data_IF_647078937780
#
_entry.id   IF_647078937780
#
_cell.length_a   1.000
_cell.length_b   1.000
_cell.length_c   1.000
_cell.angle_alpha   90.00
_cell.angle_beta   90.00
_cell.angle_gamma   90.00
#
_symmetry.space_group_name_H-M   'P 1'
#
loop_
_entity.id
_entity.type
_entity.pdbx_description
1 polymer ?
#
# COMPACT_ATOMS: atom_id res chain seq x y z
N UNK A 1 -15.94 6.72 32.73
CA UNK A 1 -15.91 7.25 31.67
C UNK A 1 -16.70 8.67 31.81
N UNK A 2 -16.47 9.65 31.43
CA UNK A 2 -17.02 11.25 31.10
C UNK A 2 -17.52 11.13 30.12
N UNK A 3 -18.90 10.71 29.91
CA UNK A 3 -19.47 11.35 28.53
C UNK A 3 -19.08 12.15 27.85
N UNK A 4 -18.46 12.27 26.93
CA UNK A 4 -18.52 13.73 26.18
C UNK A 4 -20.03 13.19 25.57
N UNK A 5 -20.42 15.07 25.36
CA UNK A 5 -22.00 15.09 24.97
C UNK A 5 -21.62 14.70 23.64
N UNK A 6 -22.61 14.53 23.12
CA UNK A 6 -22.64 13.69 21.54
C UNK A 6 -22.36 14.94 20.40
N UNK A 7 -22.77 16.27 21.18
CA UNK A 7 -22.34 17.07 20.41
C UNK A 7 -21.08 17.79 20.45
N UNK A 8 -20.18 17.53 21.36
CA UNK A 8 -18.89 17.81 21.77
C UNK A 8 -18.08 16.58 20.54
N UNK A 9 -18.60 15.87 20.88
CA UNK A 9 -17.79 14.09 20.00
C UNK A 9 -18.14 14.92 18.52
N UNK A 10 -19.23 15.08 17.72
CA UNK A 10 -19.64 15.62 16.84
C UNK A 10 -18.66 16.94 16.49
N UNK A 11 -18.59 17.64 17.00
CA UNK A 11 -17.79 18.78 17.19
C UNK A 11 -16.19 18.80 16.95
N UNK A 12 -15.56 17.80 17.91
CA UNK A 12 -14.17 17.09 17.79
C UNK A 12 -14.37 16.43 15.95
N UNK A 13 -15.11 15.99 15.91
CA UNK A 13 -15.03 14.91 14.70
C UNK A 13 -15.14 16.14 13.31
N UNK A 14 -16.00 16.71 13.08
CA UNK A 14 -15.73 18.04 11.95
C UNK A 14 -14.75 18.32 12.02
N UNK A 15 -14.47 19.06 13.37
CA UNK A 15 -12.89 19.62 13.06
C UNK A 15 -11.56 18.47 12.29
N UNK A 16 -11.69 17.84 13.19
CA UNK A 16 -10.36 16.80 12.55
C UNK A 16 -10.58 16.26 11.02
N UNK A 17 -12.15 15.78 10.78
CA UNK A 17 -12.31 15.80 9.19
C UNK A 17 -11.83 16.97 8.71
N UNK A 18 -12.32 17.91 9.00
CA UNK A 18 -12.28 19.38 8.01
C UNK A 18 -10.82 19.49 7.53
N UNK A 19 -10.38 19.81 9.14
CA UNK A 19 -8.77 20.24 8.78
C UNK A 19 -8.09 18.87 8.18
N UNK A 20 -7.93 17.48 8.66
CA UNK A 20 -7.41 16.67 7.52
C UNK A 20 -7.51 16.59 5.90
N UNK A 21 -9.39 16.55 5.95
CA UNK A 21 -9.45 16.32 4.45
C UNK A 21 -9.16 17.92 4.06
N UNK A 22 -9.53 18.85 4.05
CA UNK A 22 -8.94 20.19 3.73
C UNK A 22 -7.70 20.47 3.51
N UNK A 23 -7.00 20.26 4.51
CA UNK A 23 -5.01 19.75 4.50
C UNK A 23 -4.89 19.39 3.63
N UNK A 24 -5.43 17.80 3.29
CA UNK A 24 -4.96 16.93 2.09
C UNK A 24 -5.34 17.60 0.94
N UNK A 25 -7.04 17.95 0.53
CA UNK A 25 -7.34 18.50 -0.82
C UNK A 25 -6.03 19.66 -1.23
N UNK A 26 -6.00 20.55 -0.22
CA UNK A 26 -5.21 21.98 -0.78
C UNK A 26 -4.02 21.13 -1.28
N UNK A 27 -3.26 20.75 -0.32
CA UNK A 27 -2.10 19.73 -0.52
C UNK A 27 -1.85 19.38 -2.01
N UNK A 28 -3.16 18.18 -2.34
CA UNK A 28 -3.26 17.60 -3.37
C UNK A 28 -3.36 18.99 -4.69
N UNK A 29 -4.15 19.81 -4.22
CA UNK A 29 -4.41 21.16 -5.31
C UNK A 29 -2.72 21.74 -5.41
N UNK A 30 -1.95 22.03 -4.52
CA UNK A 30 -1.23 22.55 -4.63
C UNK A 30 0.50 21.97 -5.82
N UNK A 31 0.03 20.12 -5.41
CA UNK A 31 1.13 19.41 -6.28
C UNK A 31 0.45 19.65 -7.49
N UNK A 32 -0.90 19.53 -8.09
CA UNK A 32 -1.18 19.41 -9.50
C UNK A 32 -0.99 21.03 -9.96
N UNK A 33 -0.82 21.61 -8.91
CA UNK A 33 -0.89 23.53 -9.90
C UNK A 33 0.76 23.14 -10.11
N UNK A 34 1.72 22.95 -9.15
CA UNK A 34 3.13 22.29 -9.43
C UNK A 34 3.42 21.77 -10.52
N UNK A 35 2.84 20.55 -10.62
CA UNK A 35 2.94 19.61 -11.87
C UNK A 35 2.47 20.33 -13.78
N UNK A 36 1.15 21.02 -13.17
CA UNK A 36 0.57 21.85 -14.38
C UNK A 36 2.34 23.37 -14.63
N UNK A 37 2.95 23.69 -13.51
CA UNK A 37 3.91 24.87 -13.83
C UNK A 37 5.22 23.84 -14.41
N UNK A 38 5.25 22.88 -14.44
CA UNK A 38 6.59 22.38 -15.17
C UNK A 38 7.02 21.49 -14.00
N UNK A 39 7.06 21.21 -13.02
CA UNK A 39 8.39 21.06 -11.69
C UNK A 39 8.26 19.63 -12.18
N UNK A 40 9.68 19.36 -11.96
CA UNK A 40 10.00 17.93 -12.20
C UNK A 40 9.33 16.71 -11.45
N UNK A 41 9.02 15.45 -11.42
CA UNK A 41 8.17 14.24 -10.59
C UNK A 41 8.65 14.19 -9.42
N UNK A 42 9.98 14.27 -9.91
CA UNK A 42 11.17 13.91 -8.66
C UNK A 42 11.16 15.08 -7.34
N UNK A 43 10.91 16.33 -7.69
CA UNK A 43 10.65 17.37 -6.54
C UNK A 43 9.31 17.40 -6.10
N UNK A 44 8.12 17.00 -6.57
CA UNK A 44 7.18 16.52 -6.24
C UNK A 44 7.17 15.51 -5.38
N UNK A 45 7.97 14.14 -5.48
CA UNK A 45 7.88 13.15 -4.91
C UNK A 45 8.65 13.32 -3.66
N UNK A 46 9.35 14.29 -3.76
CA UNK A 46 10.14 15.02 -2.30
C UNK A 46 9.26 15.62 -1.46
N UNK A 47 8.42 16.38 -2.03
CA UNK A 47 7.01 17.54 -1.85
C UNK A 47 6.81 16.33 -0.72
N UNK A 48 6.05 15.51 -1.49
CA UNK A 48 5.09 14.60 -0.72
C UNK A 48 5.69 14.39 0.30
N UNK A 49 6.89 13.46 0.13
CA UNK A 49 7.72 12.28 1.06
C UNK A 49 7.90 13.06 2.06
N UNK A 50 8.78 14.67 2.38
CA UNK A 50 8.74 15.60 3.37
C UNK A 50 7.25 16.20 4.15
N UNK A 51 6.58 16.52 3.03
CA UNK A 51 5.10 16.50 4.00
C UNK A 51 4.59 15.76 4.45
N UNK A 52 4.58 14.31 4.10
CA UNK A 52 4.12 13.23 5.16
C UNK A 52 4.63 13.19 6.18
N UNK A 53 6.32 13.29 6.28
CA UNK A 53 7.19 12.89 7.24
C UNK A 53 6.50 13.82 8.56
N UNK A 54 6.75 15.36 8.06
CA UNK A 54 6.39 16.37 8.51
C UNK A 54 5.24 16.11 9.42
N UNK A 55 3.87 16.07 9.03
CA UNK A 55 2.54 15.93 9.22
C UNK A 55 2.85 15.40 10.50
N UNK A 56 3.36 13.58 10.14
CA UNK A 56 3.25 12.67 11.18
C UNK A 56 4.19 12.95 12.38
N UNK A 57 5.85 13.79 12.48
CA UNK A 57 6.26 14.20 13.38
C UNK A 57 6.07 15.19 13.67
N UNK A 58 4.72 15.89 14.00
CA UNK A 58 4.19 17.22 14.05
C UNK A 58 3.06 16.43 14.88
N UNK A 59 2.17 15.67 14.60
CA UNK A 59 1.74 14.74 15.48
C UNK A 59 2.33 13.74 16.57
N UNK A 60 3.47 13.60 16.62
CA UNK A 60 3.68 12.90 17.23
C UNK A 60 4.75 13.84 18.36
N UNK A 61 4.77 15.00 18.09
CA UNK A 61 5.69 15.65 19.15
C UNK A 61 4.58 16.62 19.40
N UNK A 62 3.28 16.44 18.91
CA UNK A 62 1.58 17.06 19.84
C UNK A 62 1.15 15.76 20.99
N UNK A 63 1.83 14.88 20.58
CA UNK A 63 0.83 13.36 21.13
C UNK A 63 2.27 13.40 22.14
N UNK A 64 3.10 14.00 22.64
CA UNK A 64 4.01 13.23 23.61
C UNK A 64 3.94 13.21 24.78
N UNK A 65 4.57 11.88 25.42
CA UNK A 65 3.30 11.38 26.78
C UNK A 65 5.07 10.37 27.07
N UNK A 66 4.74 10.56 28.90
CA UNK A 66 5.86 9.21 29.60
C UNK A 66 4.84 8.70 30.43
N UNK A 67 3.90 8.55 30.22
CA UNK A 67 2.48 7.78 31.15
C UNK A 67 2.96 6.63 30.40
N UNK A 68 2.77 5.70 31.30
CA UNK A 68 2.81 4.01 30.78
C UNK A 68 1.73 3.82 30.15
N UNK A 69 0.29 4.05 30.35
CA UNK A 69 -1.02 3.86 30.59
C UNK A 69 -1.18 4.91 29.18
N UNK A 70 -1.04 5.85 28.71
CA UNK A 70 -1.06 6.59 27.83
C UNK A 70 -0.13 6.15 26.80
N UNK A 71 0.85 5.64 27.28
CA UNK A 71 2.15 5.56 25.86
C UNK A 71 1.61 4.26 25.37
N UNK A 72 0.72 3.11 26.14
CA UNK A 72 0.54 1.50 25.00
C UNK A 72 -1.13 1.43 24.78
N UNK A 73 -1.84 2.61 25.88
CA UNK A 73 -3.44 2.48 25.18
C UNK A 73 -4.30 3.77 25.11
N UNK A 74 -3.08 4.89 25.13
CA UNK A 74 -3.63 6.18 25.02
C UNK A 74 -5.00 6.61 25.81
N UNK A 75 -4.49 5.78 27.44
CA UNK A 75 -5.39 6.30 28.43
C UNK A 75 -6.73 5.48 28.24
N UNK A 76 -6.94 4.72 27.20
CA UNK A 76 -8.35 4.14 26.81
C UNK A 76 -8.90 5.35 26.23
N UNK A 77 -9.09 6.43 26.13
CA UNK A 77 -9.61 7.71 25.84
C UNK A 77 -10.04 7.73 24.60
N UNK A 78 -9.52 7.40 23.56
CA UNK A 78 -9.83 7.12 22.35
C UNK A 78 -11.26 6.40 21.59
N UNK A 79 -12.14 7.31 21.28
CA UNK A 79 -13.33 7.08 20.76
C UNK A 79 -13.27 6.35 19.93
N UNK A 80 -14.48 5.25 20.08
CA UNK A 80 -14.69 4.07 18.96
C UNK A 80 -14.52 3.78 17.58
N UNK A 81 -15.02 5.03 16.92
CA UNK A 81 -14.83 5.50 15.85
C UNK A 81 -13.31 5.65 14.97
N UNK A 82 -12.67 6.90 15.93
CA UNK A 82 -11.30 6.88 15.56
C UNK A 82 -10.52 5.84 15.68
N UNK A 83 -10.71 4.96 16.57
CA UNK A 83 -10.14 3.26 16.80
C UNK A 83 -10.50 2.53 15.42
N UNK A 84 -11.25 2.59 15.34
CA UNK A 84 -11.81 1.92 13.83
C UNK A 84 -11.39 2.81 12.32
N UNK A 85 -11.06 4.12 12.48
CA UNK A 85 -10.65 4.51 11.43
C UNK A 85 -9.21 4.04 11.72
N UNK A 86 -8.32 4.14 12.15
CA UNK A 86 -7.16 3.70 12.48
C UNK A 86 -6.74 2.23 12.56
N UNK A 87 -7.44 1.51 12.92
CA UNK A 87 -7.46 0.06 12.48
C UNK A 87 -7.48 -0.41 11.04
N UNK A 88 -8.59 1.03 10.76
CA UNK A 88 -8.56 0.41 9.04
C UNK A 88 -7.79 0.65 8.12
N UNK A 89 -6.99 1.79 8.61
CA UNK A 89 -5.58 2.47 8.07
C UNK A 89 -4.79 1.28 8.24
N UNK A 90 -4.44 0.84 8.72
CA UNK A 90 -3.27 -0.14 9.19
C UNK A 90 -3.77 -1.04 8.83
N UNK A 91 -5.01 -1.36 8.65
CA UNK A 91 -5.55 -3.16 7.75
C UNK A 91 -5.23 -2.97 5.97
N UNK A 92 -5.16 -1.73 5.54
CA UNK A 92 -5.02 -1.10 4.00
C UNK A 92 -3.40 -1.21 3.90
N UNK A 93 -2.86 -1.68 4.76
CA UNK A 93 -1.15 -1.60 4.73
C UNK A 93 -0.63 -1.59 3.40
N UNK A 94 0.96 -1.43 3.12
CA UNK A 94 2.13 -1.88 2.25
C UNK A 94 1.35 -3.14 1.51
N UNK A 95 1.52 -3.85 2.12
CA UNK A 95 1.13 -5.17 2.46
C UNK A 95 -0.29 -5.69 1.54
N UNK A 96 -1.29 -4.92 1.97
CA UNK A 96 -2.54 -4.94 1.25
C UNK A 96 -2.65 -4.35 0.45
N UNK A 97 -1.99 -3.29 -0.28
CA UNK A 97 -2.24 -2.61 -1.22
C UNK A 97 -1.64 -3.30 -2.02
N UNK A 98 -0.26 -3.24 -2.37
CA UNK A 98 0.77 -3.88 -3.00
C UNK A 98 0.59 -5.43 -2.98
N UNK A 99 0.51 -6.12 -2.36
CA UNK A 99 0.74 -7.65 -2.60
C UNK A 99 -0.85 -8.18 -2.74
N UNK A 100 -2.31 -7.18 -2.31
CA UNK A 100 -3.80 -7.74 -3.44
C UNK A 100 -3.29 -7.31 -4.96
N UNK A 101 -2.92 -6.49 -5.21
CA UNK A 101 -2.49 -6.02 -6.13
C UNK A 101 -1.82 -6.72 -6.98
N UNK A 102 -0.44 -7.11 -6.49
CA UNK A 102 -0.25 -8.30 -7.21
C UNK A 102 -0.45 -9.94 -7.18
N UNK A 103 -1.16 -10.01 -6.32
CA UNK A 103 -2.07 -11.19 -5.88
C UNK A 103 -3.11 -11.32 -6.86
N UNK A 104 -3.91 -10.41 -6.80
CA UNK A 104 -5.29 -10.60 -7.83
C UNK A 104 -4.91 -10.39 -9.74
N UNK A 105 -3.66 -9.83 -9.55
CA UNK A 105 -3.05 -9.58 -10.98
C UNK A 105 -2.68 -11.29 -11.00
N UNK A 106 -2.09 -12.08 -10.44
CA UNK A 106 -1.25 -13.30 -10.73
C UNK A 106 -2.55 -14.28 -10.46
N UNK A 107 -3.55 -14.44 -9.76
CA UNK A 107 -4.53 -15.31 -9.82
C UNK A 107 -5.87 -14.69 -10.09
N UNK A 108 -6.17 -13.39 -10.93
CA UNK A 108 -7.23 -12.96 -11.40
C UNK A 108 -8.61 -13.24 -10.17
N UNK A 109 -9.95 -13.50 -10.96
CA UNK A 109 -11.04 -14.01 -9.85
C UNK A 109 -10.55 -14.96 -8.66
N UNK A 110 -9.69 -15.79 -8.81
CA UNK A 110 -10.00 -16.90 -7.49
C UNK A 110 -8.87 -16.39 -6.16
N UNK A 111 -7.93 -15.11 -6.66
CA UNK A 111 -7.71 -14.02 -5.62
C UNK A 111 -8.82 -13.63 -5.07
N UNK A 112 -10.13 -13.29 -5.32
CA UNK A 112 -10.83 -12.85 -4.52
C UNK A 112 -11.33 -13.39 -3.13
N UNK A 113 -11.16 -15.20 -3.32
CA UNK A 113 -11.70 -15.91 -2.31
C UNK A 113 -10.36 -15.15 -0.82
N UNK A 114 -9.16 -15.24 -1.42
CA UNK A 114 -8.28 -14.96 -0.28
C UNK A 114 -9.08 -13.31 0.57
N UNK A 115 -9.46 -12.84 -0.32
CA UNK A 115 -9.49 -11.17 0.33
C UNK A 115 -10.77 -11.34 1.04
N UNK A 116 -11.93 -12.46 0.58
CA UNK A 116 -12.95 -12.49 1.27
C UNK A 116 -12.71 -13.33 3.25
N UNK A 117 -11.87 -14.34 2.48
CA UNK A 117 -11.54 -15.12 3.66
C UNK A 117 -11.02 -14.18 4.58
N UNK A 118 -9.54 -13.34 4.18
CA UNK A 118 -8.85 -12.12 5.57
C UNK A 118 -9.77 -11.52 6.03
N UNK A 119 -10.63 -10.74 4.88
CA UNK A 119 -11.74 -9.50 5.63
C UNK A 119 -12.58 -10.33 6.45
N UNK A 120 -13.19 -11.46 6.20
CA UNK A 120 -14.10 -12.54 6.67
C UNK A 120 -13.84 -12.66 8.47
N UNK A 121 -12.67 -13.35 8.11
CA UNK A 121 -11.74 -13.71 9.76
C UNK A 121 -11.40 -11.89 10.60
N UNK A 122 -11.21 -11.37 10.18
CA UNK A 122 -10.96 -9.49 10.24
C UNK A 122 -11.72 -9.14 11.14
N UNK A 123 -13.39 -9.70 10.64
CA UNK A 123 -14.66 -9.50 11.22
C UNK A 123 -14.68 -10.63 12.82
N UNK A 124 -14.35 -11.85 12.50
CA UNK A 124 -14.95 -12.73 13.28
C UNK A 124 -14.08 -12.25 14.52
N UNK A 125 -12.58 -12.07 14.61
CA UNK A 125 -12.33 -11.59 15.28
C UNK A 125 -12.80 -10.32 16.18
N UNK A 126 -12.92 -9.53 15.22
CA UNK A 126 -13.32 -7.95 15.81
C UNK A 126 -14.42 -8.24 17.13
N UNK A 127 -15.75 -9.71 16.37
CA UNK A 127 -16.83 -9.57 16.88
C UNK A 127 -16.80 -10.72 17.98
N UNK A 128 -15.89 -11.99 17.98
CA UNK A 128 -15.97 -12.84 18.74
C UNK A 128 -14.98 -12.90 19.52
N UNK A 129 -13.36 -12.18 19.29
CA UNK A 129 -12.47 -12.55 19.95
C UNK A 129 -11.88 -10.80 21.28
N UNK A 130 -12.37 -10.10 19.73
CA UNK A 130 -11.98 -8.44 20.47
C UNK A 130 -12.76 -8.26 22.10
N UNK A 131 -13.80 -8.18 22.19
CA UNK A 131 -14.47 -8.00 23.30
C UNK A 131 -14.14 -8.64 24.53
N UNK A 132 -13.58 -9.99 24.82
CA UNK A 132 -13.23 -10.92 25.73
C UNK A 132 -11.56 -9.98 26.39
N UNK A 133 -10.91 -9.77 25.20
CA UNK A 133 -9.84 -9.31 25.11
C UNK A 133 -9.82 -7.90 25.88
N UNK A 134 -10.75 -6.45 25.56
CA UNK A 134 -11.13 -5.53 26.21
C UNK A 134 -11.89 -5.59 27.31
N UNK A 135 -11.94 -6.86 28.00
CA UNK A 135 -12.68 -7.06 29.59
C UNK A 135 -11.29 -7.42 30.11
N UNK A 136 -10.39 -8.25 29.55
CA UNK A 136 -9.32 -8.73 30.41
C UNK A 136 -8.38 -7.51 30.50
N UNK A 137 -8.27 -6.22 30.11
CA UNK A 137 -7.74 -5.16 30.20
C UNK A 137 -6.25 -5.12 30.78
N UNK A 138 -5.49 -6.42 30.21
CA UNK A 138 -4.19 -6.37 30.01
C UNK A 138 -3.57 -5.43 28.71
N UNK A 139 -1.76 -5.53 28.21
CA UNK A 139 -1.38 -4.76 27.67
C UNK A 139 -1.52 -5.66 26.06
N UNK A 140 -1.38 -6.93 26.48
CA UNK A 140 -0.87 -8.00 25.70
C UNK A 140 -1.21 -9.15 25.74
N UNK A 141 -1.59 -9.70 24.48
CA UNK A 141 -2.45 -11.32 23.79
C UNK A 141 -1.54 -12.38 24.69
N UNK A 142 -0.51 -12.66 24.66
CA UNK A 142 0.68 -13.57 25.86
C UNK A 142 0.46 -13.22 26.95
N UNK A 143 -0.39 -12.11 27.54
CA UNK A 143 -0.97 -12.38 29.30
C UNK A 143 -2.14 -12.55 28.80
N UNK A 144 -2.67 -12.45 28.08
CA UNK A 144 -4.46 -13.04 28.23
C UNK A 144 -4.08 -14.27 28.00
N UNK A 145 -3.35 -15.42 27.08
CA UNK A 145 -2.61 -16.52 27.36
C UNK A 145 -2.32 -17.21 28.27
N UNK A 146 -1.18 -16.68 29.42
CA UNK A 146 -1.22 -16.86 30.66
C UNK A 146 -2.12 -16.96 31.57
N UNK A 147 -3.06 -15.70 31.61
CA UNK A 147 -3.64 -15.77 32.52
C UNK A 147 -4.95 -17.03 32.02
N UNK A 148 -5.49 -17.34 30.70
CA UNK A 148 -6.18 -18.19 30.43
C UNK A 148 -6.40 -19.89 30.32
N UNK A 149 -4.91 -19.91 30.25
CA UNK A 149 -4.58 -21.50 30.57
C UNK A 149 -3.44 -21.94 31.47
N UNK A 150 -3.18 -20.67 32.16
CA UNK A 150 -2.31 -21.42 33.39
C UNK A 150 -0.67 -21.69 33.16
N UNK A 151 0.12 -20.33 33.64
CA UNK A 151 1.62 -20.61 33.96
C UNK A 151 2.27 -19.44 32.95
N UNK A 152 3.73 -19.93 32.90
CA UNK A 152 4.28 -18.68 32.13
C UNK A 152 4.80 -19.84 30.51
N UNK A 153 4.20 -21.20 30.00
CA UNK A 153 4.59 -21.68 29.05
C UNK A 153 3.42 -21.19 28.12
N UNK A 154 2.10 -21.22 28.39
CA UNK A 154 1.60 -20.58 27.47
C UNK A 154 1.73 -18.97 26.81
N UNK A 155 2.14 -18.01 28.23
CA UNK A 155 2.44 -16.86 27.86
C UNK A 155 3.93 -17.06 26.71
N UNK A 156 4.75 -17.51 27.24
CA UNK A 156 5.85 -17.73 26.57
C UNK A 156 5.41 -18.14 24.70
N UNK A 157 5.02 -19.18 24.22
CA UNK A 157 4.35 -19.26 23.09
C UNK A 157 3.59 -17.80 22.53
N UNK A 158 2.79 -17.60 23.29
CA UNK A 158 2.43 -16.46 23.12
C UNK A 158 3.18 -15.31 22.28
N UNK A 159 4.78 -15.10 23.43
CA UNK A 159 5.53 -14.15 23.18
C UNK A 159 6.21 -14.54 21.62
N UNK A 160 6.65 -15.77 21.84
CA UNK A 160 7.37 -16.18 20.35
C UNK A 160 6.33 -16.02 19.23
N UNK A 161 5.27 -16.41 18.94
CA UNK A 161 4.27 -16.40 18.13
C UNK A 161 3.69 -14.69 17.58
N UNK A 162 3.58 -13.84 18.54
CA UNK A 162 3.61 -12.79 18.37
C UNK A 162 4.95 -12.17 17.71
N UNK A 163 6.34 -12.16 18.52
CA UNK A 163 7.42 -11.13 17.87
C UNK A 163 7.77 -11.90 16.18
N UNK A 164 7.59 -13.63 15.63
CA UNK A 164 7.68 -14.14 14.57
C UNK A 164 6.19 -13.72 13.57
N UNK A 165 5.20 -13.38 14.01
CA UNK A 165 4.38 -12.41 13.62
C UNK A 165 4.50 -11.01 12.84
N UNK A 166 4.78 -10.60 13.85
CA UNK A 166 5.43 -9.02 13.91
C UNK A 166 6.87 -8.86 12.81
N UNK A 167 7.59 -9.52 13.07
CA UNK A 167 8.77 -9.60 12.51
C UNK A 167 8.76 -9.99 11.00
N UNK A 168 7.68 -11.03 10.56
CA UNK A 168 7.25 -11.52 8.96
C UNK A 168 6.54 -9.79 8.95
N UNK A 169 5.78 -9.11 9.19
CA UNK A 169 4.91 -8.34 9.30
C UNK A 169 5.82 -6.80 8.67
N UNK A 170 6.58 -6.62 9.65
CA UNK A 170 7.26 -5.68 9.34
C UNK A 170 8.20 -5.94 8.31
N UNK A 171 9.21 -6.73 8.11
CA UNK A 171 9.73 -7.17 6.67
C UNK A 171 8.89 -6.35 5.65
N UNK A 172 7.75 -7.08 5.06
CA UNK A 172 7.35 -6.62 4.56
C UNK A 172 6.59 -5.20 4.16
N UNK A 173 6.39 -4.31 5.13
CA UNK A 173 6.23 -3.04 5.08
C UNK A 173 7.57 -2.30 4.57
N UNK A 174 8.84 -2.44 5.33
CA UNK A 174 10.01 -2.03 5.56
C UNK A 174 10.48 -2.32 3.75
N UNK A 175 10.48 -2.90 3.39
CA UNK A 175 10.37 -3.69 1.57
C UNK A 175 9.46 -2.38 0.95
N UNK A 176 8.23 -2.46 1.26
CA UNK A 176 6.72 -1.50 0.42
C UNK A 176 7.46 -0.01 0.61
N UNK A 177 7.74 0.26 1.84
CA UNK A 177 8.24 1.59 2.17
C UNK A 177 9.44 1.80 1.30
N UNK A 178 10.39 1.28 1.17
CA UNK A 178 11.94 1.16 0.05
C UNK A 178 11.52 1.43 -0.95
N UNK A 179 10.84 0.27 -1.45
CA UNK A 179 10.07 0.42 -2.98
C UNK A 179 9.45 1.82 -3.27
N UNK A 180 8.43 2.12 -2.74
CA UNK A 180 7.78 3.62 -3.03
C UNK A 180 8.79 4.78 -3.10
N UNK A 181 9.43 4.78 -2.11
CA UNK A 181 10.46 5.49 -1.98
C UNK A 181 11.07 5.77 -3.25
N UNK A 182 12.19 5.06 -3.28
CA UNK A 182 12.93 4.54 -4.57
C UNK A 182 12.05 4.81 -5.99
N UNK A 183 10.79 4.59 -6.33
CA UNK A 183 10.47 4.96 -7.27
C UNK A 183 9.50 6.56 -7.41
N UNK A 184 9.83 7.07 -6.62
CA UNK A 184 9.24 8.24 -6.47
C UNK A 184 9.89 9.33 -6.01
N UNK A 185 11.33 9.08 -5.14
CA UNK A 185 12.03 10.05 -5.45
C UNK A 185 13.58 9.97 -5.99
N UNK A 186 13.28 8.47 -6.40
CA UNK A 186 14.76 8.40 -7.01
C UNK A 186 16.20 7.75 -6.34
N UNK A 187 15.85 7.77 -5.41
CA UNK A 187 16.73 6.82 -4.42
C UNK A 187 17.17 6.26 -4.07
N UNK A 188 17.75 5.51 -3.93
CA UNK A 188 18.50 4.16 -3.81
C UNK A 188 17.41 3.21 -2.67
N UNK A 189 17.28 2.32 -2.91
CA UNK A 189 16.35 1.13 -2.03
C UNK A 189 16.78 1.46 -0.48
N UNK A 190 17.68 1.39 -0.30
CA UNK A 190 18.55 1.43 1.09
C UNK A 190 18.27 2.57 2.15
N UNK A 191 18.70 3.58 1.30
CA UNK A 191 18.69 4.91 1.76
C UNK A 191 16.91 5.48 1.46
N UNK A 192 15.89 5.09 0.85
CA UNK A 192 14.92 5.00 0.85
C UNK A 192 14.50 4.89 1.77
N UNK A 193 14.47 3.29 2.47
CA UNK A 193 14.34 2.59 3.65
C UNK A 193 14.55 3.51 4.76
N UNK A 194 15.69 3.77 4.89
CA UNK A 194 16.45 4.56 6.00
C UNK A 194 15.70 5.61 6.62
N UNK A 195 15.02 6.63 5.35
CA UNK A 195 14.68 7.93 5.35
C UNK A 195 12.97 7.16 6.07
N UNK A 196 12.34 6.67 5.36
CA UNK A 196 11.03 6.32 5.31
C UNK A 196 10.61 5.91 7.06
N UNK A 197 12.01 4.75 7.58
CA UNK A 197 11.90 4.65 9.04
C UNK A 197 12.17 5.32 9.98
N UNK A 198 12.97 5.89 9.69
CA UNK A 198 13.31 7.11 10.64
C UNK A 198 11.80 8.04 10.65
N UNK A 199 11.33 8.26 9.81
CA UNK A 199 9.95 9.48 9.96
C UNK A 199 9.16 8.68 10.28
N UNK A 200 8.70 7.45 10.54
CA UNK A 200 8.06 6.64 11.27
C UNK A 200 8.56 6.19 13.11
N UNK A 201 9.78 6.31 13.14
CA UNK A 201 10.26 5.77 14.26
C UNK A 201 9.97 7.24 14.87
N UNK A 202 10.50 8.70 14.40
CA UNK A 202 10.28 9.78 15.40
C UNK A 202 8.99 9.80 15.81
N UNK A 203 8.00 9.60 15.12
CA UNK A 203 6.52 10.02 15.33
C UNK A 203 5.67 8.97 16.51
N UNK A 204 6.25 7.51 16.24
CA UNK A 204 5.92 6.21 17.04
C UNK A 204 6.52 6.80 18.67
N UNK A 205 8.19 6.88 18.79
CA UNK A 205 8.38 6.75 19.96
C UNK A 205 8.26 8.19 20.60
N UNK A 206 7.86 9.16 20.06
CA UNK A 206 7.45 10.42 21.04
C UNK A 206 6.26 10.25 21.94
N UNK A 207 5.04 9.50 20.88
CA UNK A 207 3.61 9.97 21.42
C UNK A 207 3.19 8.80 21.75
N UNK A 208 3.87 7.49 21.60
CA UNK A 208 3.09 6.26 21.54
C UNK A 208 1.51 5.91 20.80
N UNK A 209 1.28 5.32 21.48
CA UNK A 209 -0.47 4.49 20.76
C UNK A 209 -1.31 6.06 21.05
N UNK A 210 -1.20 7.17 21.21
CA UNK A 210 -2.10 8.57 20.54
C UNK A 210 -1.47 8.70 19.51
N UNK A 211 -0.56 9.07 19.29
CA UNK A 211 0.59 9.69 18.49
C UNK A 211 -0.33 8.46 17.00
N UNK A 212 0.04 6.98 17.13
CA UNK A 212 0.03 6.15 15.99
C UNK A 212 -1.42 6.00 15.54
N UNK A 213 -2.39 6.45 16.73
CA UNK A 213 -3.78 6.35 16.51
C UNK A 213 -3.85 7.88 15.54
N UNK A 214 -3.82 8.85 15.75
CA UNK A 214 -4.00 9.94 15.08
C UNK A 214 -3.72 10.16 13.82
N UNK A 215 -2.42 9.83 13.74
CA UNK A 215 -1.52 9.30 12.59
C UNK A 215 -2.39 8.50 11.86
N UNK A 216 -3.12 7.35 12.08
CA UNK A 216 -3.47 6.24 11.40
C UNK A 216 -4.80 6.81 11.03
N UNK A 217 -5.41 7.71 11.70
CA UNK A 217 -6.44 8.45 11.48
C UNK A 217 -6.44 9.13 10.12
N UNK A 218 -5.58 10.39 9.90
CA UNK A 218 -5.06 10.76 8.63
C UNK A 218 -4.95 10.25 7.67
N UNK A 219 -4.27 9.02 8.24
CA UNK A 219 -3.93 8.25 6.77
C UNK A 219 -5.18 7.54 6.36
N UNK A 220 -5.98 6.92 7.33
CA UNK A 220 -7.61 6.40 6.81
C UNK A 220 -7.82 7.09 5.36
N UNK A 221 -8.19 8.43 5.73
CA UNK A 221 -8.92 9.60 5.33
C UNK A 221 -7.86 9.71 4.28
N UNK A 222 -6.94 9.78 3.80
CA UNK A 222 -6.28 9.75 2.65
C UNK A 222 -6.23 8.40 1.25
N UNK A 223 -6.24 7.31 2.33
CA UNK A 223 -6.17 5.84 1.48
C UNK A 223 -7.68 5.81 0.95
N UNK A 224 -8.70 6.21 1.69
CA UNK A 224 -10.02 6.02 1.49
C UNK A 224 -10.06 6.53 -0.05
N UNK A 225 -9.94 8.16 0.28
CA UNK A 225 -10.34 9.15 -0.93
C UNK A 225 -9.07 8.43 -2.14
N UNK A 226 -7.88 7.96 -2.31
CA UNK A 226 -7.16 7.51 -2.73
C UNK A 226 -7.36 6.01 -4.08
N UNK A 227 -8.32 5.32 -2.83
CA UNK A 227 -8.59 3.88 -3.35
C UNK A 227 -10.22 4.29 -3.96
N UNK A 228 -11.09 5.26 -3.99
CA UNK A 228 -12.20 5.51 -4.15
C UNK A 228 -12.04 6.42 -5.77
N UNK A 229 -11.40 7.16 -5.50
CA UNK A 229 -11.28 8.03 -7.05
C UNK A 229 -11.50 6.96 -8.22
N UNK A 230 -10.06 6.56 -8.11
CA UNK A 230 -10.08 5.34 -9.74
C UNK A 230 -11.20 4.80 -9.65
N UNK A 231 -11.25 3.87 -8.63
CA UNK A 231 -12.53 2.99 -9.04
C UNK A 231 -14.44 3.33 -9.01
N UNK A 232 -14.35 4.96 -8.29
CA UNK A 232 -15.26 5.55 -9.20
C UNK A 232 -14.95 6.19 -10.45
N UNK A 233 -14.36 6.37 -11.30
CA UNK A 233 -14.42 6.88 -12.43
C UNK A 233 -14.12 5.67 -13.22
N UNK A 234 -13.38 4.15 -13.36
CA UNK A 234 -13.42 3.43 -13.52
C UNK A 234 -15.56 2.99 -13.12
N UNK A 235 -16.05 3.26 -12.87
CA UNK A 235 -16.96 2.91 -12.69
C UNK A 235 -17.95 3.32 -13.97
N UNK A 236 -17.89 4.96 -13.37
CA UNK A 236 -18.78 6.59 -14.32
C UNK A 236 -18.17 5.87 -15.82
N UNK A 237 -17.02 5.83 -16.17
CA UNK A 237 -16.47 5.01 -17.70
C UNK A 237 -17.30 4.00 -18.03
N UNK A 238 -17.62 2.83 -17.57
CA UNK A 238 -17.81 1.83 -17.88
C UNK A 238 -19.44 1.47 -17.66
N UNK A 239 -19.80 2.00 -17.12
CA UNK A 239 -21.36 1.68 -16.43
C UNK A 239 -22.11 3.06 -16.49
N UNK A 240 -21.38 4.26 -16.54
CA UNK A 240 -22.21 5.52 -16.21
C UNK A 240 -22.94 5.95 -14.94
N UNK A 241 -22.72 4.69 -14.04
CA UNK A 241 -22.76 4.89 -12.96
C UNK A 241 -21.51 4.86 -11.37
N UNK A 242 -21.73 6.22 -10.74
CA UNK A 242 -20.55 6.28 -9.81
C UNK A 242 -20.51 5.82 -8.47
N UNK A 243 -21.42 5.01 -8.47
CA UNK A 243 -21.12 3.72 -7.48
C UNK A 243 -20.80 2.64 -7.77
N UNK A 244 -19.37 2.12 -7.47
CA UNK A 244 -19.28 1.17 -7.96
C UNK A 244 -19.69 0.08 -7.33
N UNK A 245 -19.71 -0.49 -6.05
CA UNK A 245 -20.59 -1.33 -5.32
C UNK A 245 -21.26 -1.56 -6.56
N UNK A 246 -22.79 -1.07 -6.53
CA UNK A 246 -24.04 -1.53 -7.73
C UNK A 246 -23.25 -1.58 -9.19
N UNK A 247 -22.49 -0.90 -10.19
CA UNK A 247 -21.95 -1.05 -11.26
C UNK A 247 -21.12 -2.40 -11.48
N UNK A 248 -20.20 -2.98 -10.52
CA UNK A 248 -19.76 -3.89 -10.65
C UNK A 248 -20.22 -5.58 -10.56
N UNK A 249 -21.60 -5.54 -10.48
CA UNK A 249 -21.96 -6.65 -11.23
C UNK A 249 -22.07 -6.87 -12.92
N UNK A 250 -22.43 -5.65 -13.54
CA UNK A 250 -22.49 -5.08 -15.08
C UNK A 250 -21.10 -5.75 -15.42
N UNK A 251 -20.36 -4.90 -14.97
CA UNK A 251 -18.86 -5.24 -15.34
C UNK A 251 -18.10 -6.44 -14.96
N UNK A 252 -18.54 -7.06 -13.94
CA UNK A 252 -18.02 -8.66 -14.24
C UNK A 252 -18.02 -9.17 -15.12
N UNK A 253 -20.16 -9.14 -15.76
CA UNK A 253 -20.04 -9.66 -16.76
C UNK A 253 -19.68 -9.47 -18.13
N UNK A 254 -19.62 -8.59 -18.18
CA UNK A 254 -18.81 -7.97 -19.85
C UNK A 254 -17.21 -8.40 -19.78
N UNK A 255 -16.19 -8.66 -18.50
CA UNK A 255 -15.08 -8.90 -18.00
C UNK A 255 -15.07 -10.47 -18.68
N UNK A 256 -16.07 -11.36 -18.05
CA UNK A 256 -16.11 -12.60 -17.94
C UNK A 256 -16.80 -12.85 -19.32
N UNK A 257 -17.11 -12.41 -20.41
CA UNK A 257 -17.64 -12.55 -21.15
C UNK A 257 -16.46 -12.52 -22.77
N UNK A 258 -15.51 -11.41 -22.08
CA UNK A 258 -14.44 -10.60 -22.76
C UNK A 258 -13.16 -12.30 -22.98
N UNK A 259 -13.28 -12.55 -21.65
CA UNK A 259 -12.22 -13.29 -20.96
C UNK A 259 -12.33 -15.00 -21.83
N UNK A 260 -13.86 -15.32 -22.47
CA UNK A 260 -14.14 -16.40 -23.06
C UNK A 260 -13.05 -15.79 -24.66
N UNK A 261 -14.00 -14.97 -24.77
CA UNK A 261 -13.52 -14.32 -26.06
C UNK A 261 -11.96 -14.39 -26.32
N UNK A 262 -11.28 -14.06 -25.33
CA UNK A 262 -9.75 -13.79 -25.51
C UNK A 262 -9.11 -15.20 -25.26
N UNK A 263 -9.66 -16.27 -24.32
CA UNK A 263 -9.39 -17.89 -24.15
C UNK A 263 -9.57 -18.40 -24.88
N UNK A 264 -10.52 -18.22 -26.00
CA UNK A 264 -10.77 -18.95 -27.28
C UNK A 264 -9.85 -19.31 -28.08
N UNK A 265 -9.16 -20.08 -28.52
CA UNK A 265 -8.32 -20.13 -29.72
C UNK A 265 -8.88 -19.72 -31.08
N UNK A 266 -9.96 -19.30 -31.34
CA UNK A 266 -10.69 -19.63 -32.42
C UNK A 266 -10.92 -18.30 -32.70
N UNK A 267 -11.62 -17.38 -31.58
CA UNK A 267 -11.89 -15.96 -31.98
C UNK A 267 -10.60 -15.29 -32.54
N UNK A 268 -10.35 -14.11 -33.29
CA UNK A 268 -9.42 -13.06 -33.27
C UNK A 268 -8.99 -12.56 -32.36
N UNK A 269 -9.29 -12.51 -31.47
CA UNK A 269 -8.71 -12.17 -30.00
C UNK A 269 -8.19 -12.92 -29.61
N UNK A 270 -8.30 -14.38 -29.69
CA UNK A 270 -7.60 -14.93 -28.40
C UNK A 270 -6.82 -15.64 -29.38
N UNK A 271 -6.65 -15.44 -31.16
CA UNK A 271 -5.45 -15.87 -31.74
C UNK A 271 -4.64 -14.67 -31.21
N UNK A 272 -5.05 -13.34 -31.26
CA UNK A 272 -3.55 -11.90 -31.09
C UNK A 272 -3.19 -12.54 -29.71
N UNK A 273 -3.85 -12.78 -28.50
CA UNK A 273 -3.46 -12.96 -27.39
C UNK A 273 -2.62 -14.03 -27.30
N UNK A 274 -2.89 -14.80 -27.65
CA UNK A 274 -1.80 -16.29 -27.96
C UNK A 274 -0.76 -15.82 -28.54
N UNK A 275 -0.34 -14.66 -29.41
CA UNK A 275 0.72 -14.06 -29.82
C UNK A 275 1.13 -13.53 -29.52
N UNK A 276 0.55 -12.65 -28.46
CA UNK A 276 0.90 -12.07 -27.15
C UNK A 276 1.86 -12.89 -26.09
N UNK A 277 0.99 -14.16 -25.76
CA UNK A 277 1.22 -14.43 -24.74
C UNK A 277 2.51 -15.53 -24.88
N UNK A 278 2.68 -15.72 -26.63
CA UNK A 278 4.45 -16.47 -27.11
C UNK A 278 5.12 -15.66 -26.18
N UNK A 279 4.83 -14.15 -27.44
CA UNK A 279 6.09 -13.15 -27.16
C UNK A 279 6.78 -12.69 -25.66
N UNK A 280 5.64 -12.82 -24.62
CA UNK A 280 5.86 -12.05 -23.42
C UNK A 280 6.47 -13.91 -22.74
N UNK A 281 6.61 -15.02 -22.70
CA UNK A 281 6.96 -16.29 -23.02
C UNK A 281 8.53 -16.36 -23.77
N UNK A 282 8.87 -15.94 -24.97
CA UNK A 282 10.05 -16.10 -25.22
C UNK A 282 10.73 -14.53 -24.41
N UNK A 283 10.30 -13.59 -24.01
CA UNK A 283 11.00 -12.59 -23.35
C UNK A 283 11.41 -13.13 -21.94
N UNK A 284 10.37 -13.65 -21.36
CA UNK A 284 10.58 -14.51 -19.89
C UNK A 284 12.16 -15.41 -19.82
N UNK A 285 12.23 -16.60 -21.17
CA UNK A 285 12.69 -17.35 -20.94
C UNK A 285 14.04 -16.59 -21.54
N UNK A 286 14.15 -15.57 -22.30
CA UNK A 286 15.28 -15.08 -22.69
C UNK A 286 15.99 -14.30 -21.17
N UNK A 287 14.89 -13.52 -20.56
CA UNK A 287 15.81 -12.79 -19.38
C UNK A 287 15.77 -14.12 -18.09
N UNK A 288 15.52 -15.58 -17.96
CA UNK A 288 15.73 -16.54 -16.93
C UNK A 288 17.29 -16.85 -17.85
N UNK A 289 17.24 -17.19 -19.03
CA UNK A 289 18.75 -17.15 -19.42
C UNK A 289 19.29 -16.39 -19.22
N UNK A 290 19.75 -15.23 -19.57
CA UNK A 290 20.80 -13.99 -19.00
C UNK A 290 21.05 -13.89 -17.82
N UNK A 291 19.67 -14.64 -16.73
CA UNK A 291 19.96 -14.76 -15.33
C UNK A 291 20.92 -15.92 -15.27
N UNK A 292 20.25 -16.80 -15.47
CA UNK A 292 21.61 -18.53 -15.51
C UNK A 292 22.91 -17.76 -16.28
N UNK A 293 22.86 -17.27 -16.57
CA UNK A 293 24.41 -16.63 -18.05
C UNK A 293 25.49 -15.47 -16.88
N UNK A 294 24.36 -14.79 -16.16
CA UNK A 294 24.91 -13.75 -15.53
C UNK A 294 25.45 -14.52 -13.95
N UNK A 295 24.78 -15.49 -13.52
CA UNK A 295 25.47 -16.61 -11.97
C UNK A 295 26.40 -17.23 -12.58
N UNK A 296 26.46 -17.40 -13.90
CA UNK A 296 27.26 -18.60 -14.50
C UNK A 296 28.97 -17.60 -14.63
N UNK A 297 28.73 -16.80 -15.27
CA UNK A 297 29.66 -16.33 -16.15
C UNK A 297 30.02 -14.44 -15.71
N UNK A 298 29.12 -13.76 -14.59
CA UNK A 298 29.70 -12.90 -13.78
C UNK A 298 29.78 -11.76 -14.25
N UNK A 299 31.20 -11.48 -14.71
CA UNK A 299 32.19 -10.25 -15.15
C UNK A 299 31.93 -10.29 -16.53
N UNK A 300 32.55 -11.88 -16.89
CA UNK A 300 32.58 -12.24 -18.60
C UNK A 300 31.20 -11.74 -19.35
N UNK A 301 30.05 -12.24 -18.71
CA UNK A 301 29.08 -11.97 -19.74
C UNK A 301 28.29 -10.59 -19.63
N UNK A 302 29.11 -9.72 -18.56
CA UNK A 302 28.82 -8.26 -18.32
C UNK A 302 29.51 -7.84 -19.21
N UNK A 303 30.95 -7.99 -20.11
CA UNK A 303 31.63 -7.80 -20.76
C UNK A 303 30.96 -8.06 -22.39
N UNK A 304 30.64 -8.96 -22.32
CA UNK A 304 30.03 -9.32 -23.91
C UNK A 304 28.66 -8.42 -24.00
N UNK A 305 27.93 -8.80 -22.78
CA UNK A 305 26.37 -7.46 -23.29
C UNK A 305 27.26 -6.40 -23.08
N UNK A 306 27.94 -5.64 -22.55
CA UNK A 306 28.56 -4.45 -23.14
C UNK A 306 29.13 -4.38 -24.49
N UNK A 307 29.66 -5.26 -24.84
CA UNK A 307 29.78 -4.96 -26.29
C UNK A 307 29.18 -5.20 -27.57
N UNK A 308 27.75 -6.34 -27.58
CA UNK A 308 26.84 -6.03 -27.49
C UNK A 308 25.75 -4.78 -27.81
N UNK A 309 25.73 -4.38 -26.56
CA UNK A 309 25.25 -2.81 -26.52
C UNK A 309 26.09 -1.75 -27.19
N UNK A 310 27.30 -1.44 -27.15
CA UNK A 310 28.16 -1.13 -28.26
C UNK A 310 27.81 -0.77 -29.49
N UNK A 311 28.09 -2.13 -29.94
CA UNK A 311 27.73 -2.62 -31.46
C UNK A 311 26.24 -2.31 -31.92
N UNK A 312 25.17 -2.45 -30.85
CA UNK A 312 23.98 -1.94 -31.42
C UNK A 312 23.91 0.00 -31.31
N UNK A 313 24.44 0.07 -30.45
CA UNK A 313 24.16 1.81 -30.35
C UNK A 313 25.21 2.71 -32.12
N UNK A 314 26.20 1.31 -31.64
CA UNK A 314 27.22 1.58 -33.20
C UNK A 314 26.27 1.89 -34.87
N UNK A 315 25.49 0.35 -34.63
CA UNK A 315 24.69 0.46 -35.68
C UNK A 315 23.68 1.35 -35.67
N UNK A 316 22.68 1.84 -34.65
CA UNK A 316 21.60 2.97 -34.57
C UNK A 316 22.62 4.43 -34.65
N UNK A 317 23.87 4.91 -34.55
CA UNK A 317 24.10 5.97 -34.85
C UNK A 317 24.94 6.06 -36.25
N UNK A 318 24.79 4.84 -37.30
CA UNK A 318 25.12 4.33 -38.75
C UNK A 318 23.88 4.46 -39.64
N UNK A 319 22.75 4.24 -38.58
CA UNK A 319 21.25 4.51 -39.26
C UNK A 319 21.00 5.60 -39.80
N UNK A 320 20.68 6.02 -40.87
CA UNK A 320 19.72 7.47 -41.23
C UNK A 320 18.83 7.96 -40.26
N UNK A 321 19.24 8.95 -39.70
CA UNK A 321 18.14 9.65 -38.98
C UNK A 321 16.91 9.04 -39.49
N UNK A 322 15.54 8.74 -38.59
CA UNK A 322 14.51 8.14 -38.62
C UNK A 322 13.54 9.86 -38.96
N UNK A 323 12.66 9.45 -40.77
CA UNK A 323 12.66 10.30 -40.84
C UNK A 323 11.16 11.48 -40.18
N UNK A 324 10.98 12.42 -39.43
CA UNK A 324 10.52 13.02 -38.77
C UNK A 324 9.22 13.19 -39.09
N UNK A 325 9.20 13.24 -40.56
CA UNK A 325 8.05 13.55 -40.89
C UNK A 325 7.30 12.07 -41.00
N UNK A 326 7.86 11.06 -41.59
CA UNK A 326 7.10 9.86 -41.45
C UNK A 326 6.84 9.17 -39.80
N UNK A 327 7.06 9.51 -38.88
CA UNK A 327 6.88 9.53 -37.48
C UNK A 327 5.70 9.98 -36.90
N UNK A 328 5.60 11.25 -37.63
CA UNK A 328 4.25 12.29 -37.64
C UNK A 328 2.56 12.06 -37.75
N UNK A 329 3.18 11.41 -39.27
CA UNK A 329 2.02 10.14 -39.90
C UNK A 329 1.83 8.93 -39.66
N UNK A 330 2.20 8.49 -38.57
CA UNK A 330 2.03 7.16 -38.54
C UNK A 330 1.39 6.89 -36.86
#
# INVERSE_FOLDING_TARGET
>A
MATQSQSAFNAQLKKFYGFYTGGFIGFVVILAILEQMGVPNKILGYIFLLATIGLYAGIGIMSRTADVSEYYVAGRRVPAFFNGMATGADWMSAASFIGMAGTLYASGYDGLAFVMGWTGGYCLVALFLAPYLRKFGQFTIPDFLGARYGGNVPRTIGVIAAIICSFTYVIAQIYGVGLITSRFTGLEFQVGVFVGLAGILVCSFLGGMRAVTWTQVAQYIILIVAYMIPVVWLSVQHTGNPIPQIAYGQALQKVTEKEKELNDPNTVLGKAEAEVRAIYKQKQEDAEARLKSLEAGGAAFLAEEKAKLEMKLADLRAAPAPDAKAIEAA
#
